data_IF_518106909109
#
_entry.id   IF_518106909109
#
_cell.length_a   1.000
_cell.length_b   1.000
_cell.length_c   1.000
_cell.angle_alpha   90.00
_cell.angle_beta   90.00
_cell.angle_gamma   90.00
#
_symmetry.space_group_name_H-M   'P 1'
#
loop_
_entity.id
_entity.type
_entity.pdbx_description
1 polymer ?
#
# COMPACT_ATOMS: atom_id res chain seq x y z
N UNK A 1 -8.08 -17.88 17.77
CA UNK A 1 -8.46 -17.31 19.12
C UNK A 1 -9.02 -16.05 18.71
N UNK A 2 -10.31 -15.68 19.59
CA UNK A 2 -10.81 -14.48 19.42
C UNK A 2 -10.45 -13.31 20.88
N UNK A 3 -10.32 -12.24 20.85
CA UNK A 3 -10.23 -11.28 21.46
C UNK A 3 -11.01 -9.98 21.48
N UNK A 4 -11.10 -9.72 22.69
CA UNK A 4 -12.73 -8.81 22.83
C UNK A 4 -11.70 -7.37 23.06
N UNK A 5 -11.89 -5.94 22.24
CA UNK A 5 -11.01 -5.36 22.18
C UNK A 5 -11.63 -3.61 22.36
N UNK A 6 -12.66 -3.77 22.37
CA UNK A 6 -14.11 -2.75 23.06
C UNK A 6 -15.88 -3.32 22.86
N UNK A 7 -16.24 -2.63 23.27
CA UNK A 7 -17.82 -2.56 22.91
C UNK A 7 -18.11 -1.22 22.41
N UNK A 8 -19.05 -0.98 21.34
CA UNK A 8 -20.01 0.69 21.52
C UNK A 8 -21.17 0.51 21.80
N UNK A 9 -22.24 1.70 21.63
CA UNK A 9 -22.98 1.60 21.84
C UNK A 9 -23.51 2.02 20.07
N UNK A 10 -24.26 1.13 19.80
CA UNK A 10 -24.73 1.77 18.06
C UNK A 10 -25.42 3.00 17.82
N UNK A 11 -25.80 3.59 19.07
CA UNK A 11 -26.90 4.53 19.11
C UNK A 11 -26.36 6.22 18.99
N UNK A 12 -24.92 5.45 20.56
CA UNK A 12 -24.35 6.97 20.89
C UNK A 12 -22.94 6.95 20.35
N UNK A 13 -22.44 5.78 19.45
CA UNK A 13 -21.03 5.79 19.12
C UNK A 13 -20.04 5.76 20.22
N UNK A 14 -20.19 6.00 21.82
CA UNK A 14 -19.36 5.96 22.52
C UNK A 14 -19.68 4.53 22.91
N UNK A 15 -17.90 4.86 22.97
CA UNK A 15 -17.57 2.82 23.91
C UNK A 15 -17.84 2.94 25.66
N UNK A 16 -17.82 1.69 25.61
CA UNK A 16 -18.35 0.97 26.71
C UNK A 16 -17.71 -0.12 27.58
N UNK A 17 -17.46 0.09 28.79
CA UNK A 17 -16.39 -1.30 29.07
C UNK A 17 -17.69 -1.95 29.73
N UNK A 18 -17.84 -3.09 29.15
CA UNK A 18 -18.90 -4.31 29.46
C UNK A 18 -18.07 -6.01 28.97
N UNK A 19 -18.33 -6.73 30.28
CA UNK A 19 -17.63 -8.02 30.43
C UNK A 19 -18.43 -8.69 29.15
N UNK A 20 -18.21 -9.10 28.46
CA UNK A 20 -19.04 -9.91 27.42
C UNK A 20 -18.97 -11.44 27.47
N UNK A 21 -17.74 -12.08 28.35
CA UNK A 21 -17.32 -13.51 28.52
C UNK A 21 -16.16 -13.81 27.44
N UNK A 22 -16.24 -13.00 26.65
CA UNK A 22 -14.91 -13.04 25.45
C UNK A 22 -13.47 -12.49 26.37
N UNK A 23 -12.60 -13.13 26.07
CA UNK A 23 -10.89 -12.99 26.82
C UNK A 23 -10.74 -11.17 26.24
N UNK A 24 -10.37 -10.70 27.06
CA UNK A 24 -9.13 -9.31 26.69
C UNK A 24 -7.87 -9.36 26.26
N UNK A 25 -7.32 -8.61 25.49
CA UNK A 25 -5.81 -8.44 25.13
C UNK A 25 -5.23 -8.14 27.01
N UNK A 26 -4.17 -8.80 27.24
CA UNK A 26 -2.84 -8.02 28.06
C UNK A 26 -2.71 -6.49 28.10
N UNK A 27 -3.07 -6.18 28.98
CA UNK A 27 -3.11 -4.49 29.51
C UNK A 27 -1.63 -4.45 29.93
N UNK A 28 -1.68 -2.86 30.06
CA UNK A 28 -0.21 -2.45 30.69
C UNK A 28 -0.41 -0.97 31.35
N UNK A 29 0.05 -1.10 32.82
CA UNK A 29 -0.56 0.01 33.56
C UNK A 29 -0.03 1.36 33.33
N UNK A 30 0.37 1.48 32.01
CA UNK A 30 1.25 2.88 31.80
C UNK A 30 0.54 4.03 32.05
N UNK A 31 1.36 4.85 32.82
CA UNK A 31 0.67 6.08 32.94
C UNK A 31 0.59 7.46 32.01
N UNK A 32 1.86 7.02 31.27
CA UNK A 32 2.17 8.27 30.13
C UNK A 32 2.38 7.84 29.25
N UNK A 33 2.50 8.54 28.20
CA UNK A 33 2.79 8.12 26.54
C UNK A 33 3.93 7.60 26.10
N UNK A 34 4.92 8.64 27.13
CA UNK A 34 6.55 8.27 26.83
C UNK A 34 6.76 7.01 27.22
N UNK A 35 6.22 6.12 28.52
CA UNK A 35 6.34 4.88 28.90
C UNK A 35 5.65 3.70 27.98
N UNK A 36 4.58 4.15 27.04
CA UNK A 36 4.43 3.41 26.16
C UNK A 36 5.05 3.16 25.07
N UNK A 37 6.02 4.11 24.69
CA UNK A 37 7.25 4.20 23.97
C UNK A 37 8.04 3.58 24.02
N UNK A 38 8.37 4.10 24.89
CA UNK A 38 9.84 3.12 25.33
C UNK A 38 9.53 1.63 25.95
N UNK A 39 8.24 1.34 25.77
CA UNK A 39 8.35 -0.64 25.88
C UNK A 39 8.27 -0.77 25.13
N UNK A 40 7.51 -0.42 23.78
CA UNK A 40 7.15 -0.29 22.11
C UNK A 40 8.48 -0.79 21.62
N UNK A 41 9.74 0.67 21.82
CA UNK A 41 10.87 0.59 21.35
C UNK A 41 11.95 -0.77 21.45
N UNK A 42 11.64 -1.16 22.61
CA UNK A 42 12.45 -2.36 23.34
C UNK A 42 11.69 -3.83 22.91
N UNK A 43 10.98 -3.85 22.46
CA UNK A 43 9.80 -4.67 22.19
C UNK A 43 10.89 -5.82 20.56
N UNK A 44 10.92 -7.19 21.28
CA UNK A 44 11.50 -7.89 20.23
C UNK A 44 10.14 -7.87 19.04
N UNK A 45 10.02 -8.23 18.17
CA UNK A 45 9.34 -8.64 17.03
C UNK A 45 8.54 -10.03 16.75
N UNK A 46 8.77 -10.50 18.06
CA UNK A 46 8.05 -11.99 18.63
C UNK A 46 7.71 -11.57 19.51
N UNK A 47 7.46 -10.62 20.19
CA UNK A 47 6.37 -10.15 21.23
C UNK A 47 4.95 -9.58 20.50
N UNK A 48 5.43 -9.27 19.28
CA UNK A 48 4.21 -8.91 18.64
C UNK A 48 4.35 -7.44 18.10
N UNK A 49 3.23 -7.09 16.91
CA UNK A 49 3.41 -5.63 16.74
C UNK A 49 3.55 -4.28 17.26
N UNK A 50 2.98 -4.27 18.57
CA UNK A 50 2.88 -3.12 19.00
C UNK A 50 1.78 -3.02 20.29
N UNK A 51 1.71 -1.99 20.68
CA UNK A 51 0.17 -1.93 21.58
C UNK A 51 -0.43 -0.95 21.20
N UNK A 52 -1.72 -0.68 21.39
CA UNK A 52 -2.86 0.43 21.30
C UNK A 52 -3.15 1.17 22.88
N UNK A 53 -2.15 2.28 22.68
CA UNK A 53 -2.41 3.09 24.00
C UNK A 53 -3.87 4.11 24.28
N UNK A 54 -4.46 3.86 25.24
CA UNK A 54 -6.10 4.09 25.37
C UNK A 54 -5.87 5.41 26.38
N UNK A 55 -5.98 6.59 26.14
CA UNK A 55 -6.99 7.68 27.13
C UNK A 55 -8.21 7.27 27.75
N UNK A 56 -7.78 7.22 28.95
CA UNK A 56 -9.13 6.58 30.39
C UNK A 56 -10.15 7.43 30.17
N UNK A 57 -10.13 8.78 29.76
CA UNK A 57 -11.14 9.63 30.18
C UNK A 57 -12.03 9.93 28.70
N UNK A 58 -11.37 9.69 27.40
CA UNK A 58 -11.68 10.02 25.97
C UNK A 58 -11.77 8.72 24.90
N UNK A 59 -11.09 7.66 26.01
CA UNK A 59 -11.55 6.24 24.90
C UNK A 59 -10.95 6.89 23.68
N UNK A 60 -10.01 8.20 23.68
CA UNK A 60 -8.93 7.65 22.08
C UNK A 60 -7.78 7.22 22.01
N UNK A 61 -8.03 6.23 21.18
CA UNK A 61 -6.70 5.36 20.71
C UNK A 61 -5.57 5.76 19.49
N UNK A 62 -4.30 5.13 20.23
CA UNK A 62 -2.97 5.27 19.19
C UNK A 62 -2.46 4.51 19.27
N UNK A 63 -2.21 3.83 18.12
CA UNK A 63 -1.46 2.34 17.60
C UNK A 63 0.08 2.74 17.77
N UNK A 64 1.26 2.03 18.43
CA UNK A 64 2.17 2.38 18.75
C UNK A 64 2.83 1.10 18.41
N UNK A 65 3.65 1.12 17.55
CA UNK A 65 3.95 0.01 16.48
C UNK A 65 5.68 0.07 16.67
N UNK A 66 6.30 -1.41 17.21
CA UNK A 66 7.71 -1.61 17.40
C UNK A 66 8.34 -1.02 15.93
N UNK A 67 9.30 -0.79 15.91
CA UNK A 67 10.30 -0.37 14.75
C UNK A 67 10.56 -1.68 14.60
N UNK A 68 11.19 -2.73 15.09
CA UNK A 68 12.00 -3.99 14.73
C UNK A 68 10.74 -4.45 14.23
N UNK A 69 9.21 -4.57 14.73
CA UNK A 69 8.26 -5.48 13.55
C UNK A 69 8.33 -4.85 12.24
N UNK A 70 7.84 -3.42 12.10
CA UNK A 70 7.98 -2.31 10.96
C UNK A 70 9.19 -3.02 10.31
N UNK A 71 10.30 -2.83 10.64
CA UNK A 71 11.52 -3.78 9.94
C UNK A 71 11.75 -4.98 9.17
N UNK A 72 11.04 -5.69 10.30
CA UNK A 72 10.51 -7.31 9.44
C UNK A 72 9.40 -7.48 8.46
N UNK A 73 7.86 -6.61 9.04
CA UNK A 73 6.89 -6.17 8.20
C UNK A 73 7.30 -5.97 6.64
N UNK A 74 7.83 -5.04 6.75
CA UNK A 74 8.52 -4.33 5.54
C UNK A 74 8.92 -5.25 4.70
N UNK A 75 9.94 -6.29 5.24
CA UNK A 75 10.62 -7.16 4.80
C UNK A 75 9.75 -8.26 4.05
N UNK A 76 8.94 -8.59 4.54
CA UNK A 76 7.79 -9.87 4.36
C UNK A 76 6.82 -9.11 3.35
N UNK A 77 6.67 -7.75 3.27
CA UNK A 77 5.65 -7.44 2.21
C UNK A 77 6.52 -6.59 1.46
N UNK A 78 7.77 -7.28 1.03
CA UNK A 78 8.46 -6.98 -0.27
C UNK A 78 9.33 -6.08 -0.31
N UNK A 79 9.26 -5.02 0.85
CA UNK A 79 9.91 -4.19 1.11
C UNK A 79 11.26 -4.24 1.82
N UNK A 80 12.00 -4.55 0.86
CA UNK A 80 13.62 -4.92 0.83
C UNK A 80 14.49 -3.46 1.12
N UNK A 81 15.29 -3.16 2.35
CA UNK A 81 15.94 -2.31 2.56
C UNK A 81 17.44 -2.54 1.87
N UNK A 82 17.36 -2.96 1.02
CA UNK A 82 18.73 -3.26 0.45
C UNK A 82 19.46 -2.46 -0.71
N UNK A 83 20.07 -1.74 0.00
CA UNK A 83 21.08 -0.81 -1.54
C UNK A 83 20.28 -0.04 -2.40
N UNK A 84 18.53 0.69 -2.48
CA UNK A 84 17.90 0.80 -3.25
C UNK A 84 16.77 1.52 -2.55
N UNK A 85 17.12 2.93 -2.00
CA UNK A 85 16.24 4.16 -1.43
C UNK A 85 14.56 4.26 -2.41
N UNK A 86 14.74 3.97 -3.35
CA UNK A 86 13.53 4.43 -4.48
C UNK A 86 12.94 3.74 -4.03
N UNK A 87 13.58 1.73 -4.64
CA UNK A 87 12.39 1.14 -4.51
C UNK A 87 11.70 0.66 -3.09
N UNK A 88 12.62 1.15 -2.02
CA UNK A 88 12.10 0.87 -0.77
C UNK A 88 11.18 2.04 -0.47
N UNK A 89 10.86 3.73 -0.82
CA UNK A 89 10.17 4.46 -1.19
C UNK A 89 8.72 4.08 -1.97
N UNK A 90 9.63 3.41 -3.44
CA UNK A 90 8.30 3.07 -4.22
C UNK A 90 7.36 1.50 -3.38
N UNK A 91 8.06 0.79 -2.85
CA UNK A 91 6.81 -0.12 -2.23
C UNK A 91 6.15 0.66 -1.19
N UNK A 92 6.69 1.42 -0.51
CA UNK A 92 6.17 2.40 0.78
C UNK A 92 5.00 3.16 -0.03
N UNK A 93 5.04 3.92 -0.75
CA UNK A 93 3.90 4.22 -2.31
C UNK A 93 2.79 3.06 -2.58
N UNK A 94 3.36 2.38 -3.08
CA UNK A 94 2.63 1.01 -3.48
C UNK A 94 1.58 0.68 -2.31
N UNK A 95 2.18 0.37 -1.00
CA UNK A 95 1.31 -0.29 0.06
C UNK A 95 0.33 0.87 0.35
N UNK A 96 1.06 2.47 0.52
CA UNK A 96 -0.55 3.65 0.93
C UNK A 96 -0.26 3.47 2.15
N UNK A 97 1.20 3.38 2.81
CA UNK A 97 1.38 3.37 3.85
C UNK A 97 2.49 4.72 4.78
N UNK A 98 2.43 5.48 3.42
CA UNK A 98 2.89 6.89 3.64
C UNK A 98 3.20 6.96 5.41
N UNK A 99 2.15 7.42 5.84
CA UNK A 99 2.65 8.10 7.32
C UNK A 99 3.18 7.14 8.24
N UNK A 100 2.68 5.98 8.03
CA UNK A 100 3.25 4.62 8.83
C UNK A 100 5.04 4.36 9.20
N UNK A 101 5.11 4.49 7.54
CA UNK A 101 6.81 4.23 7.36
C UNK A 101 7.35 5.39 7.79
N UNK A 102 7.35 6.59 7.08
CA UNK A 102 7.33 7.71 7.68
C UNK A 102 7.86 8.62 8.65
N UNK A 103 7.02 8.18 9.66
CA UNK A 103 7.24 8.12 10.84
C UNK A 103 8.47 7.25 11.74
N UNK A 104 8.72 6.11 11.63
CA UNK A 104 9.56 5.27 11.42
C UNK A 104 11.41 5.78 10.95
N UNK A 105 11.16 6.17 9.63
CA UNK A 105 11.98 6.33 9.14
C UNK A 105 11.86 7.73 8.61
N UNK A 106 12.10 9.08 9.34
CA UNK A 106 12.42 10.39 9.23
C UNK A 106 13.29 10.48 7.89
N UNK A 107 14.33 9.88 8.41
CA UNK A 107 15.50 9.91 6.71
C UNK A 107 15.35 9.54 5.35
N UNK A 108 14.05 9.15 4.82
CA UNK A 108 13.68 9.11 3.71
C UNK A 108 12.39 9.76 3.11
N UNK A 109 12.13 11.00 3.91
CA UNK A 109 10.90 11.80 3.67
C UNK A 109 11.28 12.47 2.27
N UNK A 110 12.50 12.55 2.28
CA UNK A 110 12.96 13.67 0.50
C UNK A 110 12.56 12.66 -0.32
N UNK A 111 13.55 11.65 -0.86
CA UNK A 111 13.42 10.66 -1.34
C UNK A 111 12.43 9.88 -1.53
N UNK A 112 11.26 9.61 -0.75
CA UNK A 112 9.95 9.35 -0.74
C UNK A 112 9.25 10.47 -1.32
N UNK A 113 9.13 11.83 -1.51
CA UNK A 113 8.55 13.09 -1.85
C UNK A 113 8.85 12.27 -3.59
N UNK A 114 10.05 12.77 -3.92
CA UNK A 114 10.87 12.47 -5.47
C UNK A 114 10.04 11.66 -6.02
N UNK A 115 9.71 10.42 -5.56
CA UNK A 115 9.39 9.31 -6.05
C UNK A 115 8.00 9.72 -6.28
N UNK A 116 6.81 9.70 -5.15
CA UNK A 116 5.37 10.30 -5.51
C UNK A 116 5.48 11.43 -6.15
N UNK A 117 6.06 12.32 -6.61
CA UNK A 117 5.89 13.68 -7.43
C UNK A 117 6.37 12.74 -8.44
N UNK A 118 7.04 11.89 -9.18
CA UNK A 118 7.17 11.76 -10.20
C UNK A 118 6.47 10.31 -10.63
N UNK A 119 5.86 9.58 -10.38
CA UNK A 119 4.67 8.73 -10.17
C UNK A 119 4.13 9.22 -10.44
N UNK A 120 2.91 10.41 -9.51
CA UNK A 120 2.02 11.17 -9.85
C UNK A 120 1.87 12.57 -10.84
N UNK A 121 3.01 12.76 -11.44
CA UNK A 121 3.00 14.39 -12.36
C UNK A 121 3.49 13.76 -13.60
N UNK A 122 4.22 12.23 -13.81
CA UNK A 122 4.60 11.87 -14.75
C UNK A 122 3.69 10.94 -15.08
N UNK A 123 4.20 9.19 -14.73
CA UNK A 123 3.95 7.91 -14.89
C UNK A 123 2.64 7.61 -14.83
N UNK A 124 1.94 8.18 -13.89
CA UNK A 124 0.54 7.97 -13.94
C UNK A 124 -0.20 9.06 -14.96
N UNK A 125 -0.47 10.12 -14.87
CA UNK A 125 -0.34 10.37 -16.15
C UNK A 125 0.12 9.59 -17.88
N UNK A 126 0.91 9.79 -18.07
CA UNK A 126 1.56 9.11 -19.21
C UNK A 126 0.58 7.50 -19.36
N UNK A 127 0.40 7.02 -18.32
CA UNK A 127 0.06 5.68 -18.23
C UNK A 127 -1.64 5.46 -18.68
N UNK A 128 -2.32 6.80 -18.20
CA UNK A 128 -3.14 7.26 -18.75
C UNK A 128 -3.81 7.63 -19.65
N UNK A 129 -2.90 7.82 -20.34
CA UNK A 129 -2.84 9.04 -21.81
C UNK A 129 -2.68 7.59 -22.48
N UNK A 130 -1.41 7.17 -22.42
CA UNK A 130 -1.24 5.74 -22.98
C UNK A 130 -2.26 4.95 -23.49
N UNK A 131 -2.79 4.55 -22.17
CA UNK A 131 -4.45 3.60 -21.88
C UNK A 131 -5.64 4.38 -22.68
N UNK A 132 -5.81 5.41 -22.96
CA UNK A 132 -6.77 6.26 -23.31
C UNK A 132 -6.58 6.59 -24.33
N UNK A 133 -5.82 6.59 -25.36
CA UNK A 133 -5.06 6.34 -26.86
C UNK A 133 -5.44 5.26 -27.19
N UNK A 134 -5.21 4.33 -26.53
CA UNK A 134 -5.31 2.57 -26.49
C UNK A 134 -7.00 2.08 -26.77
N UNK A 135 -7.54 2.77 -25.87
CA UNK A 135 -9.06 2.42 -25.74
C UNK A 135 -9.82 3.18 -26.76
N UNK A 136 -9.63 4.43 -26.85
CA UNK A 136 -10.27 5.13 -28.25
C UNK A 136 -10.51 4.59 -29.55
N UNK A 137 -9.02 3.48 -30.14
CA UNK A 137 -9.26 2.46 -30.86
C UNK A 137 -10.27 1.32 -31.15
N UNK A 138 -10.80 1.35 -31.77
CA UNK A 138 -11.77 0.27 -31.50
C UNK A 138 -11.32 -1.29 -30.70
N UNK A 139 -12.21 -1.56 -30.55
CA UNK A 139 -11.77 -2.61 -29.25
C UNK A 139 -11.19 -3.72 -29.82
N UNK A 140 -11.24 -4.63 -31.30
CA UNK A 140 -10.39 -5.24 -31.73
C UNK A 140 -8.87 -5.03 -32.42
N UNK A 141 -8.85 -3.33 -32.95
CA UNK A 141 -7.57 -2.83 -33.00
C UNK A 141 -6.52 -2.63 -31.65
N UNK A 142 -7.18 -2.17 -30.65
CA UNK A 142 -6.74 -2.43 -29.26
C UNK A 142 -5.92 -3.53 -29.13
N UNK A 143 -6.37 -4.67 -29.47
CA UNK A 143 -6.41 -6.24 -28.59
C UNK A 143 -5.19 -6.41 -29.50
N UNK A 144 -5.38 -6.25 -30.64
CA UNK A 144 -4.27 -6.56 -32.20
C UNK A 144 -2.84 -5.58 -31.80
N UNK A 145 -2.96 -4.38 -31.53
CA UNK A 145 -1.88 -3.54 -31.17
C UNK A 145 -1.34 -3.99 -29.78
N UNK A 146 -1.63 -4.49 -28.77
CA UNK A 146 -1.71 -4.91 -27.39
C UNK A 146 -0.74 -6.11 -27.46
N UNK A 147 -1.65 -6.97 -28.58
CA UNK A 147 -0.87 -8.50 -28.80
C UNK A 147 0.49 -8.20 -29.72
N UNK A 148 0.48 -7.40 -30.63
CA UNK A 148 1.93 -6.73 -31.07
C UNK A 148 3.19 -6.12 -30.38
N UNK A 149 2.54 -5.52 -29.60
CA UNK A 149 3.66 -5.13 -28.80
C UNK A 149 3.91 -6.14 -27.49
N UNK A 150 2.74 -6.85 -27.46
CA UNK A 150 2.64 -7.71 -26.18
C UNK A 150 1.95 -8.78 -26.68
N UNK A 151 3.17 -9.82 -27.25
CA UNK A 151 1.94 -10.90 -27.47
C UNK A 151 2.05 -12.21 -26.98
N UNK A 152 1.07 -12.66 -26.73
CA UNK A 152 0.58 -13.57 -25.87
C UNK A 152 1.86 -14.76 -26.02
N UNK A 153 2.22 -15.08 -24.76
CA UNK A 153 3.01 -16.28 -24.83
C UNK A 153 2.40 -17.68 -25.18
N UNK A 154 0.98 -18.02 -25.43
CA UNK A 154 0.43 -18.83 -25.38
C UNK A 154 0.36 -19.80 -23.84
N UNK A 155 0.37 -18.68 -22.31
CA UNK A 155 0.59 -19.70 -21.10
C UNK A 155 -0.40 -18.85 -21.02
N UNK A 156 -1.54 -19.78 -20.30
CA UNK A 156 -2.81 -19.53 -19.79
C UNK A 156 -2.93 -18.39 -18.85
N UNK A 157 -2.08 -18.53 -17.74
CA UNK A 157 -1.76 -17.54 -16.64
C UNK A 157 -1.39 -16.17 -17.53
N UNK A 158 -0.96 -15.61 -18.67
CA UNK A 158 -0.91 -14.77 -19.04
C UNK A 158 -1.54 -14.05 -19.11
N UNK A 159 -2.65 -15.13 -19.93
CA UNK A 159 -3.77 -14.81 -20.75
C UNK A 159 -4.38 -13.97 -19.71
N UNK A 160 -4.96 -14.88 -18.49
CA UNK A 160 -5.81 -14.31 -17.13
C UNK A 160 -5.24 -13.21 -16.56
N UNK A 161 -3.70 -12.47 -16.47
CA UNK A 161 -3.37 -11.58 -16.22
C UNK A 161 -3.76 -10.64 -17.41
N UNK A 162 -3.97 -11.13 -18.60
CA UNK A 162 -4.77 -9.85 -19.65
C UNK A 162 -5.81 -9.33 -19.13
N UNK A 163 -6.95 -10.48 -18.76
CA UNK A 163 -8.14 -10.16 -18.40
C UNK A 163 -8.09 -9.83 -17.42
N UNK A 164 -7.72 -9.82 -16.18
CA UNK A 164 -7.80 -9.12 -14.84
C UNK A 164 -7.69 -7.51 -14.97
N UNK A 165 -6.48 -7.42 -15.62
CA UNK A 165 -6.15 -6.13 -15.99
C UNK A 165 -7.09 -5.05 -16.66
N UNK A 166 -7.74 -5.71 -17.94
CA UNK A 166 -9.15 -5.36 -18.73
C UNK A 166 -9.96 -5.43 -17.80
N UNK A 167 -10.12 -6.11 -17.02
CA UNK A 167 -11.14 -6.12 -16.14
C UNK A 167 -11.33 -4.93 -15.65
N UNK A 168 -10.30 -4.84 -14.63
CA UNK A 168 -9.80 -3.84 -13.66
C UNK A 168 -9.86 -2.65 -13.89
N UNK A 169 -9.32 -2.21 -15.40
CA UNK A 169 -9.23 -0.91 -15.88
C UNK A 169 -10.98 -0.59 -16.40
N UNK A 170 -11.78 -1.67 -16.96
CA UNK A 170 -13.14 -1.41 -17.11
C UNK A 170 -14.12 -1.33 -16.19
N UNK A 171 -13.37 -1.82 -14.97
CA UNK A 171 -14.48 -1.45 -13.76
C UNK A 171 -13.91 -0.42 -12.69
N UNK A 172 -13.19 0.46 -13.12
CA UNK A 172 -11.70 1.11 -12.35
C UNK A 172 -12.33 2.74 -13.09
N UNK A 173 -12.17 2.31 -14.60
CA UNK A 173 -12.05 3.35 -15.29
C UNK A 173 -13.49 4.11 -16.00
N UNK A 174 -14.43 3.43 -15.94
CA UNK A 174 -15.83 3.93 -16.50
C UNK A 174 -15.89 5.33 -16.51
N UNK A 175 -16.80 6.09 -16.95
CA UNK A 175 -17.08 7.27 -16.49
C UNK A 175 -17.23 8.11 -15.25
N UNK A 176 -17.47 7.59 -14.36
CA UNK A 176 -17.57 7.70 -12.62
C UNK A 176 -15.69 8.21 -12.81
N UNK A 177 -14.91 8.08 -13.31
CA UNK A 177 -12.99 8.06 -12.90
C UNK A 177 -13.15 9.56 -13.17
N UNK A 178 -13.57 10.30 -13.73
CA UNK A 178 -13.30 11.65 -13.51
C UNK A 178 -13.83 12.35 -12.05
N UNK A 179 -15.24 11.66 -11.74
CA UNK A 179 -15.88 12.11 -10.82
C UNK A 179 -15.12 11.42 -9.12
N UNK A 180 -14.29 10.70 -8.96
CA UNK A 180 -13.40 10.31 -7.94
C UNK A 180 -12.39 11.15 -7.74
N UNK A 181 -12.48 11.22 -6.45
CA UNK A 181 -11.39 12.35 -5.65
C UNK A 181 -9.53 11.43 -5.57
N UNK A 182 -9.09 11.96 -5.40
CA UNK A 182 -6.92 11.94 -5.59
C UNK A 182 -6.56 10.09 -4.84
N UNK A 183 -7.50 10.08 -3.78
CA UNK A 183 -6.77 9.16 -2.91
C UNK A 183 -7.78 7.84 -3.41
N UNK A 184 -9.05 8.10 -3.80
CA UNK A 184 -9.60 6.97 -4.81
C UNK A 184 -9.35 6.40 -5.67
N UNK A 185 -8.34 7.25 -6.65
CA UNK A 185 -7.83 7.11 -7.91
C UNK A 185 -6.20 6.74 -7.26
N UNK A 186 -5.92 6.42 -6.72
CA UNK A 186 -4.63 6.57 -6.08
C UNK A 186 -4.30 5.11 -5.72
N UNK A 187 -5.67 4.72 -4.85
CA UNK A 187 -5.90 3.67 -4.65
C UNK A 187 -5.92 2.31 -5.16
N UNK A 188 -6.84 3.01 -6.41
CA UNK A 188 -7.26 1.80 -7.62
C UNK A 188 -5.78 1.55 -7.92
N UNK A 189 -5.05 2.50 -8.47
CA UNK A 189 -4.04 2.72 -8.92
C UNK A 189 -2.70 1.57 -8.25
N UNK A 190 -2.72 1.94 -7.00
CA UNK A 190 -1.97 0.52 -6.29
C UNK A 190 -2.25 -0.66 -6.18
N UNK A 191 -3.84 -0.94 -6.22
CA UNK A 191 -4.32 -2.42 -6.79
C UNK A 191 -3.95 -2.75 -7.71
N UNK A 192 -4.02 -2.10 -8.70
CA UNK A 192 -3.58 -2.65 -10.40
C UNK A 192 -2.18 -3.00 -10.13
N UNK A 193 -1.22 -2.03 -9.42
CA UNK A 193 -0.06 -2.40 -9.47
C UNK A 193 0.41 -3.66 -8.20
N UNK A 194 0.12 -3.80 -7.25
CA UNK A 194 0.18 -4.90 -6.34
C UNK A 194 -0.65 -6.36 -6.39
N UNK A 195 -1.37 -6.17 -7.36
CA UNK A 195 -2.01 -7.64 -7.74
C UNK A 195 -1.21 -8.16 -8.99
N UNK A 196 -0.33 -7.22 -9.83
CA UNK A 196 0.65 -7.97 -10.76
C UNK A 196 1.84 -7.75 -10.60
N UNK A 197 2.48 -6.98 -9.32
CA UNK A 197 3.49 -8.05 -8.73
C UNK A 197 3.47 -9.14 -8.05
N UNK A 198 2.51 -9.20 -7.77
CA UNK A 198 2.61 -10.78 -7.24
C UNK A 198 2.26 -11.66 -8.40
N UNK A 199 1.87 -11.25 -9.32
CA UNK A 199 1.40 -12.88 -10.86
C UNK A 199 2.86 -12.84 -11.40
N UNK A 200 3.55 -12.00 -11.77
CA UNK A 200 5.13 -12.09 -12.36
C UNK A 200 5.56 -10.99 -11.74
N UNK A 201 7.05 -11.77 -10.96
CA UNK A 201 8.18 -10.99 -10.53
C UNK A 201 9.07 -10.71 -11.74
N UNK A 202 9.15 -11.24 -12.72
CA UNK A 202 9.88 -10.73 -14.43
C UNK A 202 9.31 -10.25 -14.90
N UNK A 203 9.56 -9.57 -15.65
CA UNK A 203 9.06 -8.88 -17.11
C UNK A 203 7.34 -8.32 -17.21
N UNK A 204 7.27 -7.04 -17.00
CA UNK A 204 6.41 -5.96 -18.16
C UNK A 204 6.37 -4.91 -18.25
N UNK A 205 5.81 -3.87 -19.19
CA UNK A 205 5.66 -2.37 -19.26
C UNK A 205 6.24 -1.85 -18.16
N UNK A 206 5.80 -1.66 -17.02
CA UNK A 206 6.42 -1.78 -15.83
C UNK A 206 7.87 -1.58 -15.44
N UNK A 207 8.08 -2.81 -15.77
CA UNK A 207 10.07 -2.32 -16.19
C UNK A 207 10.42 -1.25 -16.84
N UNK A 208 9.85 -1.22 -18.04
CA UNK A 208 10.15 0.13 -18.79
C UNK A 208 10.00 1.56 -17.83
N UNK A 209 9.08 2.12 -17.60
CA UNK A 209 8.98 3.02 -16.88
C UNK A 209 9.37 3.09 -15.37
N UNK A 210 9.74 1.78 -14.31
CA UNK A 210 9.76 1.75 -13.29
C UNK A 210 11.63 1.73 -13.47
N UNK A 211 12.07 1.17 -14.81
CA UNK A 211 13.59 1.34 -14.97
C UNK A 211 13.94 2.75 -15.64
N UNK A 212 13.44 3.51 -16.09
CA UNK A 212 13.25 5.47 -16.01
C UNK A 212 13.47 6.04 -14.72
N UNK A 213 12.40 5.18 -13.87
CA UNK A 213 13.02 6.05 -12.55
C UNK A 213 14.09 4.91 -11.97
N UNK A 214 14.28 3.73 -12.16
CA UNK A 214 14.93 3.24 -11.45
C UNK A 214 16.75 3.83 -12.00
N UNK A 215 17.16 3.87 -13.56
CA UNK A 215 18.29 4.37 -14.12
C UNK A 215 18.74 5.85 -14.49
N UNK A 216 17.66 6.92 -13.30
CA UNK A 216 18.48 7.72 -13.31
C UNK A 216 20.75 8.00 -12.12
N UNK A 217 20.99 7.77 -13.71
CA UNK A 217 22.62 7.70 -13.06
C UNK A 217 22.92 8.51 -12.16
N UNK A 218 23.60 7.14 -11.45
CA UNK A 218 24.47 7.95 -10.42
C UNK A 218 25.48 8.44 -11.50
N UNK A 219 26.08 10.19 -11.29
CA UNK A 219 26.96 10.39 -11.39
C UNK A 219 27.63 10.50 -10.30
#
# INVERSE_FOLDING_TARGET
MLYHIGTRDMSTLEEIDVDIGVRKPRSFPFSQLSECLQYVNKMSPMEGEGIVACDVRTYHRIKIKSPSYLLIHSQTVGIKNQNNVRQFCLNIWLQGEKQEYLSYFPQYVQDYDLVENELEQSIIPNIIDEFTKLYSNDSKEFFRNLNRDYPSSGKPDQDRKRQIFTNIFHQCFNDDWLTFDDERKRAIVRNIFKQRNRDNPNKFIFEKYLSSVMNFSVK
#
